data_IF_563589247553
#
_entry.id   IF_563589247553
#
_cell.length_a   1.000
_cell.length_b   1.000
_cell.length_c   1.000
_cell.angle_alpha   90.00
_cell.angle_beta   90.00
_cell.angle_gamma   90.00
#
_symmetry.space_group_name_H-M   'P 1'
#
loop_
_entity.id
_entity.type
_entity.pdbx_description
1 polymer ?
#
# COMPACT_ATOMS: atom_id res chain seq x y z
N UNK A 1 -3.11 -5.10 -20.63
CA UNK A 1 -2.94 -5.94 -20.38
C UNK A 1 -4.72 -7.49 -20.25
N UNK A 2 -3.21 -8.78 -21.19
CA UNK A 2 -4.86 -9.32 -21.41
C UNK A 2 -5.03 -10.37 -20.41
N UNK A 3 -6.26 -10.36 -19.93
CA UNK A 3 -6.71 -11.26 -18.95
C UNK A 3 -6.70 -12.87 -19.20
N UNK A 4 -5.76 -13.66 -18.94
CA UNK A 4 -5.55 -14.86 -19.67
C UNK A 4 -6.74 -15.72 -18.58
N UNK A 5 -7.26 -17.15 -18.20
CA UNK A 5 -8.28 -17.70 -17.84
C UNK A 5 -6.83 -18.22 -16.86
N UNK A 6 -5.34 -18.75 -16.58
CA UNK A 6 -4.79 -18.89 -15.47
C UNK A 6 -4.74 -17.57 -14.54
N UNK A 7 -4.70 -17.07 -15.04
CA UNK A 7 -4.45 -15.28 -14.18
C UNK A 7 -5.80 -15.52 -13.57
N UNK A 8 -7.24 -15.22 -14.25
CA UNK A 8 -8.02 -14.63 -13.24
C UNK A 8 -8.80 -15.95 -12.26
N UNK A 9 -8.34 -17.33 -12.26
CA UNK A 9 -7.83 -18.58 -11.17
C UNK A 9 -7.25 -18.32 -10.12
N UNK A 10 -6.17 -17.43 -10.22
CA UNK A 10 -5.08 -17.20 -10.14
C UNK A 10 -5.49 -16.48 -8.39
N UNK A 11 -6.08 -14.96 -9.36
CA UNK A 11 -6.68 -13.79 -8.75
C UNK A 11 -8.17 -14.15 -7.85
N UNK A 12 -8.59 -15.17 -8.10
CA UNK A 12 -9.77 -15.54 -7.57
C UNK A 12 -9.78 -16.42 -6.07
N UNK A 13 -8.56 -17.31 -6.20
CA UNK A 13 -8.02 -17.96 -4.70
C UNK A 13 -7.38 -17.20 -4.31
N UNK A 14 -6.72 -16.23 -4.57
CA UNK A 14 -5.75 -15.37 -3.63
C UNK A 14 -6.72 -14.25 -3.22
N UNK A 15 -7.83 -13.67 -3.78
CA UNK A 15 -8.50 -12.92 -2.75
C UNK A 15 -9.42 -14.03 -2.08
N UNK A 16 -10.30 -15.18 -2.32
CA UNK A 16 -10.62 -15.65 -1.28
C UNK A 16 -9.64 -16.18 -0.02
N UNK A 17 -8.25 -16.30 -0.33
CA UNK A 17 -7.53 -16.26 0.88
C UNK A 17 -7.67 -14.92 1.80
N UNK A 18 -6.82 -14.06 0.95
CA UNK A 18 -6.85 -12.29 1.34
C UNK A 18 -7.94 -12.05 2.71
N UNK A 19 -9.37 -12.54 1.51
CA UNK A 19 -11.05 -12.50 2.70
C UNK A 19 -10.49 -12.87 3.72
N UNK A 20 -10.06 -14.17 4.00
CA UNK A 20 -10.20 -15.01 4.99
C UNK A 20 -9.12 -14.85 5.82
N UNK A 21 -7.86 -14.42 5.81
CA UNK A 21 -6.79 -14.20 6.36
C UNK A 21 -7.37 -12.54 7.03
N UNK A 22 -7.52 -11.57 6.22
CA UNK A 22 -6.84 -10.37 6.31
C UNK A 22 -8.37 -9.38 6.52
N UNK A 23 -9.30 -10.46 5.90
CA UNK A 23 -11.15 -9.62 6.05
C UNK A 23 -11.25 -8.52 4.63
N UNK A 24 -10.13 -8.63 3.79
CA UNK A 24 -9.88 -7.23 2.87
C UNK A 24 -10.55 -7.64 1.39
N UNK A 25 -11.85 -7.29 0.89
CA UNK A 25 -12.58 -7.25 -0.10
C UNK A 25 -11.70 -6.87 -1.04
N UNK A 26 -10.93 -7.30 -2.32
CA UNK A 26 -10.52 -6.72 -3.45
C UNK A 26 -11.39 -6.93 -5.14
N UNK A 27 -11.80 -5.65 -5.46
CA UNK A 27 -12.98 -6.02 -6.97
C UNK A 27 -11.85 -6.02 -8.16
N UNK A 28 -11.98 -7.00 -8.78
CA UNK A 28 -10.99 -7.37 -9.81
C UNK A 28 -11.57 -6.44 -10.72
N UNK A 29 -12.32 -5.83 -11.46
CA UNK A 29 -12.76 -4.52 -12.10
C UNK A 29 -11.72 -3.10 -11.69
N UNK A 30 -11.39 -3.18 -10.71
CA UNK A 30 -10.93 -1.91 -10.73
C UNK A 30 -8.86 -2.28 -11.23
N UNK A 31 -8.70 -1.16 -11.69
CA UNK A 31 -7.49 -1.47 -12.53
C UNK A 31 -6.08 -1.50 -11.47
N UNK A 32 -6.76 -1.02 -10.55
CA UNK A 32 -5.28 -1.90 -9.15
C UNK A 32 -5.45 -3.04 -8.73
N UNK A 33 -6.05 -3.55 -8.93
CA UNK A 33 -6.80 -4.87 -8.17
C UNK A 33 -5.58 -5.86 -8.36
N UNK A 34 -4.94 -5.71 -9.03
CA UNK A 34 -3.05 -6.78 -8.89
C UNK A 34 -2.47 -6.00 -8.19
N UNK A 35 -2.41 -4.50 -8.00
CA UNK A 35 -1.29 -4.29 -7.11
C UNK A 35 -1.57 -4.17 -5.61
N UNK A 36 -3.40 -4.08 -5.20
CA UNK A 36 -3.67 -4.43 -4.13
C UNK A 36 -2.98 -5.78 -3.75
N UNK A 37 -3.46 -6.73 -4.83
CA UNK A 37 -3.39 -7.92 -4.53
C UNK A 37 -2.01 -8.37 -3.80
N UNK A 38 -1.35 -8.40 -4.74
CA UNK A 38 -0.01 -8.37 -4.38
C UNK A 38 0.99 -7.72 -2.96
N UNK A 39 0.36 -6.45 -2.39
CA UNK A 39 0.83 -5.57 -1.54
C UNK A 39 0.21 -6.47 -0.35
N UNK A 40 -0.64 -6.98 -0.31
CA UNK A 40 -2.05 -7.38 0.75
C UNK A 40 -1.20 -9.58 0.55
N UNK A 41 -0.28 -9.52 -0.29
CA UNK A 41 0.09 -11.03 -0.25
C UNK A 41 1.65 -10.81 0.23
N UNK A 42 1.98 -9.62 0.03
CA UNK A 42 3.18 -9.67 1.15
C UNK A 42 3.39 -9.17 2.49
N UNK A 43 2.26 -8.66 2.91
CA UNK A 43 1.75 -8.77 4.59
C UNK A 43 0.93 -10.07 5.26
N UNK A 44 0.91 -10.74 3.82
CA UNK A 44 0.07 -11.77 4.86
C UNK A 44 1.06 -12.91 5.58
N UNK A 45 0.89 -13.51 6.57
CA UNK A 45 1.90 -14.50 6.90
C UNK A 45 1.33 -16.00 6.95
N UNK A 46 0.24 -16.05 6.15
CA UNK A 46 0.06 -17.42 5.39
C UNK A 46 1.05 -17.36 4.11
N UNK A 47 2.06 -18.82 3.88
CA UNK A 47 2.83 -18.94 3.14
C UNK A 47 2.33 -19.28 1.78
N UNK A 48 0.99 -20.25 1.98
CA UNK A 48 0.34 -20.35 0.21
C UNK A 48 -0.36 -19.02 0.38
N UNK A 49 -0.42 -18.09 0.69
CA UNK A 49 -1.30 -16.78 0.30
C UNK A 49 0.43 -16.05 -0.54
N UNK A 50 1.25 -15.86 -0.08
CA UNK A 50 2.79 -15.24 -0.42
C UNK A 50 2.83 -16.40 -1.77
N UNK A 51 3.20 -17.54 -1.49
CA UNK A 51 3.08 -18.13 -3.08
C UNK A 51 2.23 -17.96 -4.10
N UNK A 52 1.03 -17.65 -4.15
CA UNK A 52 -0.16 -17.49 -4.56
C UNK A 52 0.21 -15.99 -5.29
N UNK A 53 1.14 -15.12 -4.78
CA UNK A 53 1.38 -13.48 -4.73
C UNK A 53 2.10 -13.80 -6.13
N UNK A 54 2.95 -14.55 -5.48
CA UNK A 54 4.48 -14.64 -6.52
C UNK A 54 3.75 -14.94 -7.83
N UNK A 55 3.34 -16.34 -7.75
CA UNK A 55 2.57 -17.08 -9.18
C UNK A 55 1.79 -15.79 -9.88
N UNK A 56 0.87 -14.85 -9.37
CA UNK A 56 0.39 -13.82 -10.23
C UNK A 56 1.17 -12.87 -10.59
N UNK A 57 2.70 -12.47 -9.99
CA UNK A 57 3.56 -11.91 -10.25
C UNK A 57 4.07 -12.42 -11.36
N UNK A 58 4.81 -13.38 -11.61
CA UNK A 58 5.16 -14.02 -13.07
C UNK A 58 3.90 -14.12 -13.99
N UNK A 59 2.94 -14.34 -13.72
CA UNK A 59 1.97 -14.35 -14.82
C UNK A 59 1.06 -12.89 -15.24
N UNK A 60 1.30 -11.94 -14.75
CA UNK A 60 0.94 -10.97 -15.59
C UNK A 60 1.95 -9.94 -15.52
N UNK A 61 3.63 -10.11 -15.15
CA UNK A 61 4.33 -9.30 -15.29
C UNK A 61 4.76 -8.81 -14.48
N UNK A 62 4.23 -8.49 -13.26
CA UNK A 62 3.90 -7.11 -12.59
C UNK A 62 4.83 -7.45 -11.36
N UNK A 63 5.79 -6.92 -10.85
CA UNK A 63 6.68 -6.97 -9.96
C UNK A 63 6.07 -6.90 -8.47
N UNK A 64 6.32 -7.89 -7.26
CA UNK A 64 5.90 -8.27 -6.58
C UNK A 64 6.72 -6.43 -6.01
N UNK A 65 5.96 -5.69 -4.83
CA UNK A 65 6.63 -4.64 -4.27
C UNK A 65 7.62 -5.47 -3.37
N UNK A 66 8.91 -5.74 -3.52
CA UNK A 66 9.80 -6.24 -2.62
C UNK A 66 9.55 -5.94 -1.22
N UNK A 67 9.41 -6.75 -0.39
CA UNK A 67 9.79 -6.76 0.99
C UNK A 67 10.71 -6.16 1.37
N UNK A 68 10.79 -4.64 1.32
CA UNK A 68 12.05 -4.13 1.35
C UNK A 68 12.17 -4.33 3.54
N UNK A 69 13.07 -5.37 3.65
CA UNK A 69 13.92 -5.27 4.96
C UNK A 69 13.93 -3.52 5.38
N UNK A 70 13.24 -3.54 6.34
CA UNK A 70 13.85 -2.09 6.45
C UNK A 70 14.94 -1.83 7.39
N UNK A 71 15.82 -2.01 6.18
CA UNK A 71 17.63 -1.61 6.63
C UNK A 71 17.84 -0.36 6.38
N UNK A 72 17.41 0.31 7.36
CA UNK A 72 18.30 1.59 7.42
C UNK A 72 19.33 1.98 6.60
N UNK A 73 18.86 3.06 6.04
CA UNK A 73 19.50 4.27 5.35
C UNK A 73 19.15 5.60 5.28
N UNK A 74 19.52 5.90 6.70
CA UNK A 74 19.57 7.73 6.82
C UNK A 74 19.38 8.15 5.62
N UNK A 75 18.46 9.23 5.25
CA UNK A 75 18.30 10.03 4.16
C UNK A 75 18.54 11.17 5.22
N UNK A 76 19.66 11.64 4.57
CA UNK A 76 20.35 12.62 4.94
C UNK A 76 20.08 13.52 4.39
N UNK A 77 19.36 15.20 4.63
CA UNK A 77 19.14 15.65 3.93
C UNK A 77 20.67 16.79 3.75
N UNK A 78 20.66 16.77 2.24
CA UNK A 78 21.55 17.67 1.84
C UNK A 78 21.64 19.22 2.35
N UNK A 79 22.26 19.35 3.13
CA UNK A 79 23.24 20.64 3.50
C UNK A 79 23.74 21.14 2.39
N UNK A 80 23.05 21.77 1.51
CA UNK A 80 23.48 22.70 0.40
C UNK A 80 24.14 24.25 0.73
N UNK A 81 25.08 24.51 1.51
CA UNK A 81 25.85 25.21 2.22
C UNK A 81 26.64 26.11 0.74
N UNK A 82 25.94 27.24 0.42
CA UNK A 82 26.36 27.84 -0.35
C UNK A 82 25.39 29.42 -0.49
N UNK A 83 25.23 30.06 0.66
CA UNK A 83 24.78 31.94 0.40
C UNK A 83 23.71 31.95 0.52
N UNK A 84 23.65 32.94 1.90
CA UNK A 84 22.49 34.13 1.70
C UNK A 84 21.08 33.91 2.82
N UNK A 85 21.01 33.77 3.94
CA UNK A 85 20.02 34.65 4.95
C UNK A 85 18.93 34.84 3.91
N UNK A 86 17.62 34.25 4.48
CA UNK A 86 16.53 34.45 5.40
C UNK A 86 15.66 33.77 6.28
N UNK A 87 16.01 33.27 7.67
CA UNK A 87 15.32 33.97 8.81
C UNK A 87 13.74 33.32 8.49
N UNK A 88 13.80 32.30 9.31
CA UNK A 88 13.27 31.92 11.13
C UNK A 88 12.08 32.12 10.99
N UNK A 89 11.28 31.33 11.48
CA UNK A 89 9.68 31.51 12.18
C UNK A 89 8.90 30.79 10.58
N UNK A 90 8.11 29.72 10.98
CA UNK A 90 7.46 29.31 13.03
C UNK A 90 7.27 27.44 12.26
N UNK A 91 7.04 27.04 13.63
CA UNK A 91 6.95 25.65 13.85
C UNK A 91 5.31 25.42 13.47
N UNK A 92 4.66 24.32 12.67
CA UNK A 92 3.47 24.20 12.29
C UNK A 92 3.25 22.23 12.42
N UNK A 93 2.56 21.82 13.72
CA UNK A 93 2.60 20.60 13.06
C UNK A 93 1.20 19.83 12.90
N UNK A 94 1.09 20.10 11.48
CA UNK A 94 0.10 19.26 10.79
C UNK A 94 -0.54 18.19 11.11
N UNK A 95 -0.86 18.00 12.53
CA UNK A 95 -2.09 17.17 13.11
C UNK A 95 -3.62 18.18 12.37
N UNK A 96 -3.90 17.48 11.49
CA UNK A 96 -5.27 17.83 11.41
C UNK A 96 -6.19 16.65 11.08
N UNK A 97 -7.31 16.61 12.32
CA UNK A 97 -8.15 15.73 12.70
C UNK A 97 -9.40 15.59 12.11
N UNK A 98 -9.87 14.11 11.34
CA UNK A 98 -10.56 14.21 11.35
C UNK A 98 -12.10 14.67 11.77
N UNK A 99 -12.72 15.29 10.97
CA UNK A 99 -14.01 16.01 10.87
C UNK A 99 -15.10 15.10 11.15
N UNK A 100 -15.86 14.67 12.38
CA UNK A 100 -16.84 13.72 12.75
C UNK A 100 -17.81 14.73 13.06
N UNK A 101 -19.57 15.12 11.68
CA UNK A 101 -19.96 15.64 11.76
C UNK A 101 -21.55 14.58 12.73
N UNK A 102 -22.03 15.35 13.29
CA UNK A 102 -22.86 14.59 13.93
C UNK A 102 -24.24 15.67 14.55
N UNK A 103 -25.44 15.34 13.92
CA UNK A 103 -26.91 15.67 13.95
C UNK A 103 -26.65 16.69 13.69
N UNK A 104 -26.10 17.55 13.07
CA UNK A 104 -25.84 19.06 12.99
C UNK A 104 -25.42 20.36 14.48
N UNK A 105 -23.94 19.29 14.83
CA UNK A 105 -23.40 19.85 15.42
C UNK A 105 -22.01 19.93 15.76
N UNK A 106 -20.93 20.40 14.54
CA UNK A 106 -19.61 20.15 14.50
C UNK A 106 -18.43 20.29 15.80
N UNK A 107 -18.07 19.02 16.56
CA UNK A 107 -17.36 18.84 17.68
C UNK A 107 -15.59 18.96 16.95
N UNK A 108 -15.31 19.68 17.47
CA UNK A 108 -13.36 19.80 17.25
C UNK A 108 -12.64 18.60 18.22
N UNK A 109 -11.83 17.98 18.32
CA UNK A 109 -11.09 16.88 18.69
C UNK A 109 -9.52 17.64 19.05
#
# INVERSE_FOLDING_TARGET
MEMTKPIIDCMQNLRRRIRAEQGSDIRLSQADAIAQMLTLAVKSRDEKTRALGKELSQLTGSELPASQPLASATATPSNTYRGAMVQSEEAHPAHTASVRIYRGQKVYA
#
